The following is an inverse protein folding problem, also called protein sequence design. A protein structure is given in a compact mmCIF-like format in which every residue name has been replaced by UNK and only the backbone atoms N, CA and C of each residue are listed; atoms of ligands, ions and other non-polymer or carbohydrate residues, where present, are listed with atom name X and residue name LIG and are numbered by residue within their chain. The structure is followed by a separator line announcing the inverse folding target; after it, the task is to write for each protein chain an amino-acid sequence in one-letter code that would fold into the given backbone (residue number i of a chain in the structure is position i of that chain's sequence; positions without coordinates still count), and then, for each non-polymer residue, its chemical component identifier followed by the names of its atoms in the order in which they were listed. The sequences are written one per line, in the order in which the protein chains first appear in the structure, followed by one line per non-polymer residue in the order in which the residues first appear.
data_IF_405818920862
#
_entry.id   IF_405818920862
#
_cell.length_a   1.000
_cell.length_b   1.000
_cell.length_c   1.000
_cell.angle_alpha   90.00
_cell.angle_beta   90.00
_cell.angle_gamma   90.00
#
_symmetry.space_group_name_H-M   'P 1'
#
loop_
_entity.id
_entity.type
_entity.pdbx_description
1 polymer ?
#
# COMPACT_ATOMS: atom_id res chain seq x y z
N UNK A 1 -19.42 -36.38 55.56
CA UNK A 1 -19.60 -36.34 54.01
C UNK A 1 -19.60 -34.81 53.13
N UNK A 2 -18.48 -33.81 53.29
CA UNK A 2 -18.37 -32.50 52.63
C UNK A 2 -17.85 -32.96 51.22
N UNK A 3 -18.61 -33.18 50.03
CA UNK A 3 -18.32 -32.73 48.93
C UNK A 3 -17.49 -31.39 48.76
N UNK A 4 -16.89 -31.77 47.85
CA UNK A 4 -15.89 -30.40 47.49
C UNK A 4 -16.28 -30.08 46.27
N UNK A 5 -17.13 -28.58 45.99
CA UNK A 5 -17.03 -28.21 44.77
C UNK A 5 -15.92 -28.07 44.18
N UNK A 6 -15.87 -28.11 42.84
CA UNK A 6 -15.03 -28.19 42.14
C UNK A 6 -14.27 -26.86 42.14
N UNK A 7 -12.69 -26.91 41.49
CA UNK A 7 -12.51 -25.46 41.34
C UNK A 7 -12.50 -25.01 39.92
N UNK A 8 -13.53 -23.64 40.13
CA UNK A 8 -13.30 -23.27 38.80
C UNK A 8 -12.18 -22.90 38.20
N UNK A 9 -11.37 -23.64 37.24
CA UNK A 9 -10.02 -23.22 36.48
C UNK A 9 -10.38 -21.91 36.46
N UNK A 10 -9.48 -21.19 37.26
CA UNK A 10 -9.05 -19.70 36.76
C UNK A 10 -8.78 -19.73 34.96
N UNK A 11 -9.69 -19.64 33.98
CA UNK A 11 -8.96 -19.59 33.08
C UNK A 11 -8.19 -18.11 32.99
N UNK A 12 -6.77 -18.31 32.63
CA UNK A 12 -5.51 -17.47 33.07
C UNK A 12 -5.54 -16.40 31.47
N UNK A 13 -6.11 -15.50 31.76
CA UNK A 13 -6.38 -14.59 30.85
C UNK A 13 -4.85 -14.02 29.49
N UNK A 14 -3.90 -14.35 30.36
CA UNK A 14 -2.43 -14.36 29.44
C UNK A 14 -2.36 -15.46 29.07
N UNK A 15 -3.15 -16.75 29.15
CA UNK A 15 -2.51 -18.13 28.29
C UNK A 15 -3.44 -17.88 26.95
N UNK A 16 -5.03 -16.88 26.70
CA UNK A 16 -6.18 -16.84 26.01
C UNK A 16 -5.05 -15.89 24.95
N UNK A 17 -4.09 -14.50 25.45
CA UNK A 17 -4.03 -13.44 25.08
C UNK A 17 -2.30 -14.00 24.10
N UNK A 18 -1.95 -14.73 24.59
CA UNK A 18 -0.42 -15.04 23.83
C UNK A 18 -1.19 -16.41 22.89
N UNK A 19 -2.17 -16.86 22.83
CA UNK A 19 -2.65 -17.96 21.63
C UNK A 19 -2.91 -17.24 20.63
N UNK A 20 -4.11 -15.80 20.70
CA UNK A 20 -4.27 -14.71 20.10
C UNK A 20 -3.36 -14.24 19.25
N UNK A 21 -2.12 -14.01 20.21
CA UNK A 21 -0.95 -13.19 19.69
C UNK A 21 -0.48 -14.35 18.33
N UNK A 22 -0.16 -15.27 18.64
CA UNK A 22 0.69 -16.47 18.04
C UNK A 22 -0.42 -16.72 16.97
N UNK A 23 -1.92 -17.04 16.91
CA UNK A 23 -2.63 -17.00 16.01
C UNK A 23 -2.56 -15.52 15.05
N UNK A 24 -2.58 -14.72 15.24
CA UNK A 24 -1.78 -13.23 14.61
C UNK A 24 -1.16 -13.34 13.92
N UNK A 25 0.35 -13.24 14.35
CA UNK A 25 1.45 -13.70 13.92
C UNK A 25 1.33 -15.05 12.84
N UNK A 26 0.30 -15.92 13.33
CA UNK A 26 0.81 -17.21 12.11
C UNK A 26 -0.44 -17.19 10.88
N UNK A 27 -1.51 -16.32 11.47
CA UNK A 27 -2.55 -15.84 10.40
C UNK A 27 -1.23 -14.61 9.16
N UNK A 28 -0.55 -13.60 10.04
CA UNK A 28 0.09 -12.54 9.22
C UNK A 28 1.38 -13.71 8.37
N UNK A 29 2.10 -14.46 8.86
CA UNK A 29 3.25 -15.35 8.17
C UNK A 29 2.12 -15.92 6.92
N UNK A 30 1.46 -16.70 7.13
CA UNK A 30 0.45 -17.40 6.29
C UNK A 30 0.02 -16.33 4.92
N UNK A 31 -0.41 -15.28 5.55
CA UNK A 31 -1.10 -14.27 4.32
C UNK A 31 0.33 -13.68 3.20
N UNK A 32 1.77 -13.68 4.40
CA UNK A 32 2.76 -13.36 3.62
C UNK A 32 3.15 -14.44 2.28
N UNK A 33 3.08 -15.68 2.94
CA UNK A 33 3.64 -16.34 1.65
C UNK A 33 2.21 -16.89 0.53
N UNK A 34 1.21 -16.89 1.38
CA UNK A 34 0.40 -17.10 0.34
C UNK A 34 -0.06 -16.08 -0.71
N UNK A 35 0.44 -14.68 -0.55
CA UNK A 35 -0.07 -13.91 -1.24
C UNK A 35 1.34 -13.31 -2.08
N UNK A 36 2.26 -14.24 -1.73
CA UNK A 36 3.92 -14.14 -2.81
C UNK A 36 3.51 -14.26 -3.94
N UNK A 37 2.35 -15.82 -4.29
CA UNK A 37 1.82 -16.40 -5.57
C UNK A 37 0.31 -16.03 -5.82
N UNK A 38 -0.43 -15.75 -5.12
CA UNK A 38 -2.07 -15.60 -5.19
C UNK A 38 -2.01 -14.46 -5.18
N UNK A 39 -3.67 -14.14 -6.48
CA UNK A 39 -4.07 -12.46 -6.21
C UNK A 39 -4.62 -12.40 -4.81
N UNK A 40 -4.75 -11.13 -4.35
CA UNK A 40 -4.83 -10.40 -3.13
C UNK A 40 -6.76 -10.02 -3.58
N UNK A 41 -7.42 -10.44 -2.79
CA UNK A 41 -9.10 -10.16 -3.18
C UNK A 41 -9.13 -8.98 -2.63
N UNK A 42 -8.65 -8.53 -1.61
CA UNK A 42 -9.21 -7.45 -0.66
C UNK A 42 -7.63 -7.38 0.32
N UNK A 43 -7.56 -6.26 0.89
CA UNK A 43 -6.66 -5.72 1.60
C UNK A 43 -7.16 -5.47 2.96
N UNK A 44 -6.37 -4.92 3.80
CA UNK A 44 -6.68 -4.49 5.14
C UNK A 44 -8.11 -2.96 5.15
N UNK A 45 -7.52 -2.08 4.43
CA UNK A 45 -7.92 -0.95 3.95
C UNK A 45 -8.84 -0.95 3.09
N UNK A 46 -9.30 -1.59 2.53
CA UNK A 46 -10.49 -1.93 1.78
C UNK A 46 -11.39 -2.61 2.68
N UNK A 47 -11.08 -3.50 3.11
CA UNK A 47 -12.07 -4.05 4.56
C UNK A 47 -12.25 -2.38 5.50
N UNK A 48 -11.53 -2.09 5.88
CA UNK A 48 -11.51 -0.83 6.78
C UNK A 48 -12.60 0.03 6.38
N UNK A 49 -12.60 0.71 5.19
CA UNK A 49 -13.05 1.68 4.30
C UNK A 49 -14.86 1.24 4.34
N UNK A 50 -14.73 -0.57 3.50
CA UNK A 50 -16.19 -1.04 3.34
C UNK A 50 -16.85 -1.64 4.65
N UNK A 51 -16.32 -1.55 5.91
CA UNK A 51 -17.40 -1.31 7.22
C UNK A 51 -17.53 -0.19 8.11
N UNK A 52 -16.34 1.26 7.70
CA UNK A 52 -16.93 1.96 8.09
C UNK A 52 -18.08 3.12 7.10
N UNK A 53 -18.05 1.79 5.78
CA UNK A 53 -19.47 2.94 5.30
C UNK A 53 -20.69 2.51 5.37
N UNK A 54 -20.53 1.07 5.84
CA UNK A 54 -21.54 0.38 6.47
C UNK A 54 -22.41 1.08 7.42
N UNK A 55 -21.06 1.26 8.60
CA UNK A 55 -21.28 1.93 9.94
C UNK A 55 -22.26 3.34 9.96
N UNK A 56 -21.60 4.33 8.74
CA UNK A 56 -22.04 5.05 8.37
C UNK A 56 -23.45 5.36 7.72
N UNK A 57 -24.27 4.24 7.08
CA UNK A 57 -25.31 3.92 6.97
C UNK A 57 -25.14 3.77 4.91
N UNK A 58 -23.84 3.62 4.65
CA UNK A 58 -24.10 3.91 3.09
C UNK A 58 -23.68 2.18 2.59
N UNK A 59 -24.40 2.10 2.79
CA UNK A 59 -25.16 0.59 2.24
C UNK A 59 -24.72 0.19 0.46
N UNK A 60 -24.61 1.47 -0.05
CA UNK A 60 -24.04 1.15 -1.53
C UNK A 60 -22.60 1.29 -2.06
N UNK A 61 -22.02 1.54 -0.81
CA UNK A 61 -20.46 1.81 -1.12
C UNK A 61 -20.23 0.29 -1.13
N UNK A 62 -18.84 0.39 -2.18
CA UNK A 62 -18.55 -1.25 -2.60
C UNK A 62 -16.94 -0.58 -2.81
N UNK A 63 -15.87 -0.91 -1.98
CA UNK A 63 -14.49 -1.06 -1.84
C UNK A 63 -14.22 -2.11 -2.88
N UNK A 64 -13.82 -1.97 -4.21
CA UNK A 64 -13.77 -2.98 -5.28
C UNK A 64 -12.34 -2.31 -6.03
N UNK A 65 -11.76 -3.53 -6.06
CA UNK A 65 -10.49 -3.83 -6.96
C UNK A 65 -10.27 -4.91 -8.15
N UNK A 66 -10.32 -5.10 -9.30
CA UNK A 66 -10.28 -5.45 -10.28
C UNK A 66 -8.81 -5.93 -10.31
N UNK A 67 -8.27 -6.81 -9.59
CA UNK A 67 -7.06 -7.74 -10.05
C UNK A 67 -6.42 -8.08 -11.23
N UNK A 68 -5.55 -7.60 -11.48
CA UNK A 68 -4.50 -7.73 -12.79
C UNK A 68 -3.04 -7.72 -12.46
N UNK A 69 -2.60 -8.83 -13.17
CA UNK A 69 -1.14 -9.29 -13.16
C UNK A 69 -0.32 -7.94 -14.08
N UNK A 70 1.27 -7.93 -13.79
CA UNK A 70 2.15 -7.24 -14.01
C UNK A 70 2.08 -7.00 -15.53
N UNK A 71 2.26 -8.22 -16.13
CA UNK A 71 1.99 -7.76 -17.28
C UNK A 71 1.18 -7.61 -18.25
N UNK A 72 -0.67 -7.00 -17.30
CA UNK A 72 -1.73 -6.60 -17.85
C UNK A 72 -1.77 -5.28 -17.12
N UNK A 73 -0.75 -4.54 -16.42
CA UNK A 73 -0.65 -2.92 -16.33
C UNK A 73 0.66 -2.51 -16.75
N UNK A 74 0.27 -1.22 -17.35
CA UNK A 74 1.48 -0.41 -18.12
C UNK A 74 3.24 -0.10 -18.11
N UNK A 75 3.87 -0.31 -18.26
CA UNK A 75 4.75 0.09 -17.69
C UNK A 75 5.00 1.02 -16.96
N UNK A 76 4.32 2.10 -17.77
CA UNK A 76 4.66 3.42 -17.26
C UNK A 76 3.63 4.25 -15.81
N UNK A 77 2.88 3.45 -15.89
CA UNK A 77 2.33 3.13 -14.25
C UNK A 77 2.59 2.88 -13.19
N UNK A 78 3.63 1.56 -13.21
CA UNK A 78 5.03 0.91 -12.46
C UNK A 78 6.12 2.00 -12.18
N UNK A 79 6.72 2.63 -13.44
CA UNK A 79 7.66 3.83 -13.11
C UNK A 79 6.99 4.84 -13.19
N UNK A 80 5.75 5.39 -12.84
CA UNK A 80 5.03 6.45 -12.40
C UNK A 80 4.87 6.34 -10.97
N UNK A 81 4.93 5.33 -10.35
CA UNK A 81 4.72 5.01 -8.76
C UNK A 81 5.69 5.18 -8.24
N UNK A 82 6.89 4.68 -8.79
CA UNK A 82 8.44 4.58 -8.07
C UNK A 82 8.72 5.82 -8.22
N UNK A 83 8.79 6.36 -9.25
CA UNK A 83 8.64 8.17 -9.53
C UNK A 83 8.34 9.04 -8.56
N UNK A 84 6.88 8.66 -8.15
CA UNK A 84 6.32 9.37 -7.42
C UNK A 84 6.76 9.33 -6.35
N UNK A 85 6.78 7.89 -5.49
CA UNK A 85 6.59 7.51 -4.02
C UNK A 85 8.22 7.04 -3.64
N UNK A 86 8.68 6.06 -4.83
CA UNK A 86 10.33 5.43 -3.85
C UNK A 86 10.88 5.37 -5.31
N UNK A 87 12.23 6.05 -5.32
CA UNK A 87 12.89 6.33 -6.73
C UNK A 87 14.06 4.88 -6.61
N UNK A 88 14.11 4.85 -4.93
CA UNK A 88 15.11 3.88 -4.99
C UNK A 88 14.43 2.41 -4.33
N UNK A 89 13.47 2.00 -4.91
CA UNK A 89 12.34 1.04 -4.67
C UNK A 89 13.25 -0.26 -4.99
N UNK A 90 14.12 -0.35 -5.88
CA UNK A 90 15.02 -1.66 -6.34
C UNK A 90 16.04 -1.80 -5.41
N UNK A 91 16.66 -1.09 -5.33
CA UNK A 91 17.96 -0.73 -4.25
C UNK A 91 17.83 -1.13 -2.98
N UNK A 92 16.72 -0.66 -2.20
CA UNK A 92 16.61 -1.22 -0.48
C UNK A 92 15.79 -3.01 -0.28
N UNK A 93 16.18 -2.88 1.07
CA UNK A 93 15.08 -3.69 1.56
C UNK A 93 14.00 -3.20 2.75
N UNK A 94 12.86 -2.71 1.76
CA UNK A 94 11.86 -2.39 2.48
C UNK A 94 11.96 -1.02 3.05
N UNK A 95 13.14 -0.14 3.70
CA UNK A 95 13.54 0.94 4.09
C UNK A 95 14.75 1.51 3.28
N UNK A 96 14.41 2.95 2.99
CA UNK A 96 15.02 3.81 2.72
C UNK A 96 15.92 4.61 3.93
N UNK A 97 16.90 4.14 4.11
CA UNK A 97 17.42 4.64 5.18
C UNK A 97 18.39 6.38 4.67
N UNK A 98 18.56 6.89 3.87
CA UNK A 98 18.99 7.86 3.39
C UNK A 98 17.69 8.97 3.48
N UNK A 99 16.60 8.54 3.18
CA UNK A 99 15.42 9.32 2.64
C UNK A 99 14.69 9.58 3.99
N UNK A 100 14.84 8.28 5.31
CA UNK A 100 14.42 8.41 6.37
C UNK A 100 15.10 9.84 7.06
N UNK A 101 16.37 9.66 6.88
CA UNK A 101 17.02 10.43 7.51
C UNK A 101 16.79 11.78 7.17
N UNK A 102 16.89 11.86 5.83
CA UNK A 102 16.85 13.25 5.19
C UNK A 102 15.83 13.99 5.68
N UNK A 103 14.23 13.15 5.26
CA UNK A 103 12.77 13.40 5.86
C UNK A 103 13.08 13.38 7.61
N UNK A 104 13.54 13.12 8.73
CA UNK A 104 13.56 13.53 10.02
C UNK A 104 14.78 15.11 10.18
N UNK A 105 15.78 15.28 9.56
CA UNK A 105 16.36 17.10 9.46
C UNK A 105 15.75 17.51 8.68
N UNK A 106 14.34 17.26 7.94
CA UNK A 106 13.69 18.37 7.12
C UNK A 106 12.27 18.74 8.14
N UNK A 107 11.98 17.75 8.64
CA UNK A 107 10.71 18.03 9.65
C UNK A 107 11.08 18.83 11.07
N UNK A 108 12.37 18.33 11.75
CA UNK A 108 13.04 19.41 12.53
C UNK A 108 13.36 20.93 12.42
N UNK A 109 13.98 21.03 11.06
CA UNK A 109 14.06 22.27 10.33
C UNK A 109 12.18 23.16 9.91
N UNK A 110 11.34 22.11 9.94
CA UNK A 110 10.31 22.75 9.52
C UNK A 110 9.06 21.81 9.54
N UNK A 111 8.67 22.21 11.07
CA UNK A 111 7.65 21.09 11.52
C UNK A 111 6.09 21.27 11.16
N UNK A 112 5.87 22.57 10.25
CA UNK A 112 4.49 22.71 9.68
C UNK A 112 4.51 22.61 8.14
N UNK A 113 5.39 21.62 7.73
CA UNK A 113 5.39 20.65 6.43
C UNK A 113 6.31 19.31 6.72
N UNK A 114 5.78 18.69 7.61
CA UNK A 114 6.20 17.20 7.26
C UNK A 114 6.56 16.48 5.89
N UNK A 115 7.26 16.06 5.68
CA UNK A 115 7.87 14.98 5.02
C UNK A 115 7.98 13.73 5.38
N UNK A 116 6.84 12.57 4.41
CA UNK A 116 7.16 11.23 4.61
C UNK A 116 8.50 10.69 4.09
N UNK A 117 8.94 9.64 4.11
CA UNK A 117 10.00 8.49 3.82
C UNK A 117 9.42 7.32 3.93
N UNK A 118 8.05 6.94 3.87
CA UNK A 118 7.67 5.29 3.39
C UNK A 118 7.88 4.85 2.15
N UNK A 119 8.27 4.21 1.92
CA UNK A 119 8.99 3.13 0.59
C UNK A 119 7.42 2.38 -0.06
N UNK A 120 7.51 1.83 -1.00
CA UNK A 120 6.41 1.20 -1.66
C UNK A 120 6.20 0.14 -0.77
N UNK A 121 7.33 -1.06 -0.30
CA UNK A 121 7.38 -2.30 0.60
C UNK A 121 6.73 -1.75 1.60
N UNK A 122 6.54 -0.60 2.42
CA UNK A 122 6.06 -0.21 3.82
C UNK A 122 5.15 0.42 3.27
N UNK A 123 4.33 0.88 2.35
CA UNK A 123 3.22 1.44 2.16
C UNK A 123 2.21 -0.23 1.61
N UNK A 124 2.90 -1.21 0.79
CA UNK A 124 2.37 -2.78 0.93
C UNK A 124 1.87 -3.33 1.91
N UNK A 125 2.98 -3.53 3.07
CA UNK A 125 2.85 -3.94 4.05
C UNK A 125 1.06 -3.08 5.06
N UNK A 126 1.67 -1.96 4.80
CA UNK A 126 0.33 -1.29 5.41
C UNK A 126 -0.94 -1.53 5.70
N UNK A 127 -1.40 -1.56 3.90
CA UNK A 127 -2.21 -1.24 3.11
C UNK A 127 -3.06 -2.44 3.00
N UNK A 128 -2.32 -3.98 3.16
CA UNK A 128 -2.34 -5.00 2.96
C UNK A 128 -3.04 -5.87 4.70
N UNK A 129 -2.55 -5.41 5.35
CA UNK A 129 -2.56 -6.38 7.05
C UNK A 129 -2.49 -5.33 7.87
N UNK A 130 -2.83 -3.91 7.76
CA UNK A 130 -2.76 -3.13 9.08
C UNK A 130 -4.21 -2.02 8.94
N UNK A 131 -4.43 -1.21 10.10
CA UNK A 131 -5.68 -0.60 9.69
C UNK A 131 -5.03 1.00 9.72
N UNK A 132 -5.70 1.89 8.90
CA UNK A 132 -5.26 2.97 8.80
C UNK A 132 -5.14 4.08 10.35
N UNK A 133 -4.45 4.93 10.33
CA UNK A 133 -4.03 5.71 11.80
C UNK A 133 -2.34 5.31 12.02
N UNK A 134 -2.23 6.35 13.08
CA UNK A 134 -0.93 7.11 13.72
C UNK A 134 -0.82 6.18 14.73
N UNK A 135 -0.17 5.28 15.26
CA UNK A 135 0.40 5.00 16.18
C UNK A 135 1.78 4.53 16.26
N UNK A 136 2.62 4.38 17.22
CA UNK A 136 4.11 3.54 17.18
C UNK A 136 4.02 2.28 17.28
N UNK A 137 2.79 1.90 17.95
CA UNK A 137 2.46 0.17 18.00
C UNK A 137 2.37 -0.17 16.43
N UNK A 138 1.43 0.33 15.42
CA UNK A 138 1.30 0.19 13.83
C UNK A 138 2.16 0.33 13.11
N UNK A 139 3.04 1.19 13.53
CA UNK A 139 4.45 1.51 12.84
C UNK A 139 5.72 0.40 13.23
N UNK A 140 5.77 -0.39 14.34
CA UNK A 140 6.06 -1.02 14.76
C UNK A 140 6.26 -2.58 14.12
N UNK A 141 4.83 -2.61 14.13
CA UNK A 141 3.92 -3.68 13.21
C UNK A 141 4.05 -3.73 11.63
N UNK A 142 4.49 -2.62 11.26
CA UNK A 142 4.66 -2.41 9.58
C UNK A 142 6.22 -2.59 9.48
N UNK A 143 6.75 -2.25 10.00
CA UNK A 143 7.86 -2.37 9.94
C UNK A 143 8.33 -3.63 10.06
N UNK A 144 7.79 -4.60 10.96
CA UNK A 144 8.14 -6.19 10.93
C UNK A 144 7.56 -6.98 9.68
N UNK A 145 6.07 -6.68 9.17
CA UNK A 145 5.42 -6.94 7.94
C UNK A 145 6.34 -6.71 6.91
N UNK A 146 6.92 -5.57 6.71
CA UNK A 146 7.59 -4.82 5.74
C UNK A 146 9.12 -6.02 5.38
N UNK A 147 9.84 -6.15 6.34
CA UNK A 147 10.72 -7.31 6.40
C UNK A 147 10.22 -8.21 5.83
N UNK A 148 9.22 -9.06 6.41
CA UNK A 148 8.46 -10.40 6.05
C UNK A 148 8.52 -10.03 4.57
N UNK A 149 8.03 -9.59 4.52
CA UNK A 149 7.06 -9.28 2.39
C UNK A 149 8.52 -9.27 1.73
N UNK A 150 9.49 -8.39 2.27
CA UNK A 150 10.66 -8.31 1.59
C UNK A 150 11.96 -9.51 1.02
N UNK A 151 11.60 -10.20 2.91
CA UNK A 151 11.82 -11.54 2.92
C UNK A 151 11.42 -13.14 2.16
N UNK A 152 10.26 -12.44 1.27
CA UNK A 152 9.63 -13.64 0.71
C UNK A 152 9.04 -13.19 -0.98
N UNK A 153 9.18 -11.92 -0.84
CA UNK A 153 8.56 -11.31 -2.55
C UNK A 153 9.60 -11.09 -3.27
N UNK A 154 9.53 -11.14 -4.07
CA UNK A 154 10.51 -10.66 -5.52
C UNK A 154 9.97 -8.83 -5.26
N UNK A 155 10.61 -7.83 -5.81
CA UNK A 155 10.01 -6.33 -5.77
C UNK A 155 9.36 -6.61 -7.03
N UNK A 156 9.00 -7.07 -8.03
CA UNK A 156 8.02 -7.17 -8.95
C UNK A 156 6.82 -7.78 -8.34
N UNK A 157 6.84 -8.59 -7.49
CA UNK A 157 5.60 -9.06 -6.95
C UNK A 157 5.36 -7.87 -5.92
N UNK A 158 5.50 -7.36 -4.98
CA UNK A 158 5.20 -6.31 -4.10
C UNK A 158 4.90 -5.23 -4.71
N UNK A 159 5.41 -4.52 -5.97
CA UNK A 159 4.89 -3.53 -6.65
C UNK A 159 3.83 -3.92 -7.38
N UNK A 160 3.21 -5.54 -7.97
CA UNK A 160 2.50 -5.54 -8.53
C UNK A 160 1.17 -5.95 -7.49
N UNK A 161 1.44 -6.09 -6.37
CA UNK A 161 0.13 -6.25 -4.96
C UNK A 161 -0.07 -4.89 -4.65
N UNK A 162 0.84 -3.97 -4.34
CA UNK A 162 0.91 -2.13 -4.38
C UNK A 162 -0.13 -1.52 -5.20
N UNK A 163 -0.06 -2.04 -6.73
CA UNK A 163 -0.34 -1.58 -7.91
C UNK A 163 -2.11 -1.73 -7.79
N UNK A 164 -2.43 -3.05 -6.99
CA UNK A 164 -4.04 -3.65 -6.98
C UNK A 164 -4.26 -3.37 -5.90
N UNK A 165 -3.94 -2.77 -4.10
CA UNK A 165 -4.49 -2.81 -3.37
C UNK A 165 -4.72 -1.11 -2.56
N UNK A 166 -3.74 -0.02 -4.21
CA UNK A 166 -3.46 1.29 -3.52
C UNK A 166 -5.03 1.46 -3.88
N UNK A 167 -5.22 2.96 -2.97
CA UNK A 167 -6.45 3.61 -2.68
C UNK A 167 -6.25 4.57 -4.18
N UNK A 168 -6.71 5.09 -5.29
CA UNK A 168 -6.45 6.13 -6.28
C UNK A 168 -7.59 7.16 -6.22
N UNK A 169 -8.86 7.32 -5.21
CA UNK A 169 -10.01 7.56 -4.84
C UNK A 169 -10.25 7.04 -4.24
N UNK A 170 -11.76 7.64 -3.52
CA UNK A 170 -13.05 7.38 -2.90
C UNK A 170 -13.30 5.98 -3.45
N UNK A 171 -12.85 4.96 -2.23
CA UNK A 171 -13.75 3.41 -3.16
C UNK A 171 -13.23 3.08 -4.26
N UNK A 172 -12.38 4.04 -5.24
CA UNK A 172 -11.34 3.14 -6.03
C UNK A 172 -9.91 2.50 -5.51
N UNK A 173 -9.94 1.36 -6.02
CA UNK A 173 -8.67 0.83 -5.56
C UNK A 173 -8.28 -0.08 -6.28
N UNK A 174 -7.04 -0.15 -6.72
CA UNK A 174 -5.91 -0.79 -7.38
C UNK A 174 -6.08 0.25 -9.00
N UNK A 175 -5.07 -0.78 -9.67
CA UNK A 175 -4.57 0.60 -11.08
C UNK A 175 -5.79 0.09 -12.33
N UNK A 176 -6.38 -0.70 -12.23
CA UNK A 176 -7.36 -1.39 -13.32
C UNK A 176 -8.49 -0.76 -12.82
N UNK A 177 -9.18 -0.75 -11.53
CA UNK A 177 -10.55 0.11 -11.03
C UNK A 177 -10.21 1.71 -11.47
N UNK A 178 -9.19 1.91 -11.61
CA UNK A 178 -8.89 3.25 -11.38
C UNK A 178 -8.66 3.70 -12.59
N UNK A 179 -7.84 3.03 -13.73
CA UNK A 179 -7.97 2.96 -15.12
C UNK A 179 -9.37 3.23 -16.01
N UNK A 180 -10.04 1.95 -15.46
CA UNK A 180 -11.63 1.94 -15.87
C UNK A 180 -12.37 3.43 -15.78
N UNK A 181 -12.12 3.41 -14.79
CA UNK A 181 -13.20 4.23 -13.90
C UNK A 181 -12.91 6.47 -14.56
N UNK A 182 -11.56 6.27 -14.62
CA UNK A 182 -10.89 7.38 -15.05
C UNK A 182 -10.64 7.89 -16.19
N UNK A 183 -10.08 6.48 -16.97
CA UNK A 183 -9.45 6.79 -18.53
C UNK A 183 -10.96 6.11 -19.13
N UNK A 184 -11.73 5.21 -19.03
CA UNK A 184 -12.41 3.59 -19.57
C UNK A 184 -11.85 3.15 -20.80
N UNK A 185 -10.65 2.78 -20.02
CA UNK A 185 -9.88 1.83 -20.79
C UNK A 185 -9.00 0.62 -19.38
N UNK A 186 -7.79 -0.11 -19.92
CA UNK A 186 -7.62 -0.92 -19.32
C UNK A 186 -6.39 -0.43 -18.84
N UNK A 187 -5.80 -1.06 -17.29
CA UNK A 187 -4.23 -0.54 -17.01
C UNK A 187 -3.17 -0.79 -17.67
N UNK A 188 -3.48 -1.97 -18.93
CA UNK A 188 -2.30 -2.21 -19.61
C UNK A 188 -2.07 -1.22 -21.02
N UNK A 189 -3.18 -0.10 -21.23
CA UNK A 189 -3.10 0.56 -22.10
C UNK A 189 -2.60 2.26 -21.47
N UNK A 190 -2.31 2.55 -20.53
CA UNK A 190 -2.30 3.45 -19.71
C UNK A 190 -0.74 4.16 -20.67
N UNK A 191 -1.47 6.07 -20.60
CA UNK A 191 0.03 6.63 -21.39
C UNK A 191 0.67 7.28 -20.18
N UNK A 192 2.32 7.31 -19.95
CA UNK A 192 2.90 8.24 -19.36
C UNK A 192 2.34 9.16 -18.34
N UNK A 193 1.45 10.11 -19.35
CA UNK A 193 0.65 11.01 -18.69
C UNK A 193 -0.29 10.48 -17.98
N UNK A 194 -1.56 9.80 -18.36
CA UNK A 194 -2.14 9.25 -17.07
C UNK A 194 -1.96 8.40 -15.90
N UNK A 195 -0.61 7.83 -15.94
CA UNK A 195 -0.23 7.25 -15.14
C UNK A 195 0.46 7.58 -14.09
N UNK A 196 1.37 8.92 -14.78
CA UNK A 196 1.58 10.31 -13.91
C UNK A 196 0.20 11.16 -12.83
N UNK A 197 -0.22 10.47 -13.64
CA UNK A 197 -2.00 11.86 -12.98
C UNK A 197 -2.79 10.90 -12.18
N UNK A 198 -2.56 9.30 -12.19
CA UNK A 198 -2.70 8.58 -10.94
C UNK A 198 -1.86 8.43 -10.00
N UNK A 199 -0.34 8.55 -10.55
CA UNK A 199 0.52 8.78 -9.34
C UNK A 199 0.65 9.56 -8.30
N UNK A 200 0.00 10.96 -8.85
CA UNK A 200 -0.23 12.40 -8.41
C UNK A 200 -1.17 12.57 -7.21
N UNK A 201 -2.31 11.39 -7.46
CA UNK A 201 -3.27 11.73 -6.24
C UNK A 201 -3.24 10.66 -5.26
N UNK A 202 -2.08 9.98 -5.35
CA UNK A 202 -1.52 8.88 -4.38
C UNK A 202 -1.22 9.49 -2.62
N UNK A 203 -1.03 10.80 -2.71
CA UNK A 203 -0.51 11.20 -1.27
C UNK A 203 -1.63 11.16 -0.51
N UNK A 204 -3.18 11.86 -1.47
CA UNK A 204 -4.29 11.92 -0.61
C UNK A 204 -5.78 11.54 -1.18
N UNK A 205 -5.95 10.22 -1.79
CA UNK A 205 -7.12 10.08 -2.88
C UNK A 205 -8.13 10.86 -2.59
N UNK A 206 -8.35 11.10 -1.67
CA UNK A 206 -9.61 11.55 -0.86
C UNK A 206 -9.94 13.04 -1.19
N UNK A 207 -8.73 13.56 -1.50
CA UNK A 207 -8.86 15.17 -1.56
C UNK A 207 -8.30 15.10 -3.16
N UNK A 208 -7.32 14.86 -3.19
CA UNK A 208 -6.80 14.98 -4.92
C UNK A 208 -7.64 13.40 -5.76
N UNK A 209 -8.26 15.03 -7.30
CA UNK A 209 -9.11 13.91 -8.03
C UNK A 209 -8.27 13.73 -9.37
N UNK A 210 -8.44 12.18 -9.97
CA UNK A 210 -7.38 12.42 -11.20
C UNK A 210 -8.46 12.51 -12.55
N UNK A 211 -10.30 12.77 -12.33
CA UNK A 211 -11.11 12.91 -13.36
C UNK A 211 -11.13 14.61 -13.23
N UNK A 212 -11.41 15.43 -11.83
CA UNK A 212 -10.63 16.54 -11.47
C UNK A 212 -9.69 17.29 -11.37
N UNK A 213 -8.87 17.46 -11.75
CA UNK A 213 -7.07 17.72 -11.34
C UNK A 213 -7.12 19.09 -11.12
N UNK A 214 -6.96 19.47 -9.65
CA UNK A 214 -6.54 20.87 -9.33
C UNK A 214 -4.91 21.10 -10.14
N UNK A 215 -4.71 22.36 -10.06
CA UNK A 215 -3.12 22.97 -10.55
C UNK A 215 -2.03 22.44 -9.87
N UNK A 216 -2.48 22.18 -8.33
CA UNK A 216 -1.48 21.03 -7.80
C UNK A 216 -1.02 19.92 -8.17
N UNK A 217 -2.37 19.15 -8.69
CA UNK A 217 -2.48 18.11 -9.12
C UNK A 217 -1.45 18.06 -10.41
N UNK A 218 -1.61 18.81 -11.33
CA UNK A 218 -1.29 18.87 -12.63
C UNK A 218 0.03 19.22 -12.48
N UNK A 219 0.37 19.66 -11.79
CA UNK A 219 2.26 20.23 -11.39
C UNK A 219 2.75 19.18 -10.56
N UNK A 220 2.24 18.05 -9.86
CA UNK A 220 2.99 17.23 -9.53
C UNK A 220 2.74 16.41 -10.51
N UNK A 221 2.08 16.12 -11.46
CA UNK A 221 1.65 15.02 -12.59
C UNK A 221 2.80 15.47 -13.70
N UNK A 222 3.53 16.68 -13.57
CA UNK A 222 4.33 17.34 -14.67
C UNK A 222 5.66 16.62 -13.80
N UNK A 223 5.63 17.10 -12.95
CA UNK A 223 6.92 16.90 -12.30
C UNK A 223 7.44 14.95 -11.98
N UNK A 224 6.50 14.25 -11.54
CA UNK A 224 6.77 12.71 -12.09
C UNK A 224 6.72 12.20 -13.47
N UNK A 225 6.57 13.19 -14.87
CA UNK A 225 6.59 12.67 -16.03
C UNK A 225 7.94 13.26 -16.09
N UNK A 226 8.43 14.29 -15.54
CA UNK A 226 10.21 14.71 -15.22
C UNK A 226 10.98 13.40 -14.62
N UNK A 227 10.25 12.92 -13.17
CA UNK A 227 11.45 11.84 -12.80
C UNK A 227 11.31 10.60 -13.69
N UNK A 228 10.38 10.39 -14.15
CA UNK A 228 10.15 8.80 -14.89
C UNK A 228 11.51 8.86 -16.24
N UNK A 229 11.49 10.25 -16.43
CA UNK A 229 12.54 10.09 -17.57
C UNK A 229 14.05 10.44 -16.95
N UNK A 230 14.04 10.67 -15.87
CA UNK A 230 15.49 10.56 -15.07
C UNK A 230 15.73 9.57 -14.41
N UNK A 231 14.77 8.98 -14.71
CA UNK A 231 15.39 7.35 -13.62
C UNK A 231 15.56 6.46 -15.10
N UNK A 232 15.21 6.75 -16.16
CA UNK A 232 15.78 6.07 -17.95
C UNK A 232 13.88 5.80 -18.16
N UNK A 233 13.19 6.18 -17.89
CA UNK A 233 12.01 5.43 -18.77
C UNK A 233 11.89 4.21 -18.09
N UNK A 234 11.17 2.98 -19.50
CA UNK A 234 10.94 1.48 -19.27
C UNK A 234 12.32 0.91 -19.09
N UNK A 235 13.67 1.56 -19.55
CA UNK A 235 14.84 0.75 -19.51
C UNK A 235 15.21 0.42 -18.01
N UNK A 236 14.76 1.39 -17.19
CA UNK A 236 15.00 1.00 -15.62
C UNK A 236 13.91 -0.43 -15.17
N UNK A 237 12.93 -0.19 -15.69
CA UNK A 237 11.93 -1.58 -15.38
C UNK A 237 12.65 -2.43 -15.69
N UNK A 238 13.16 -2.69 -16.88
CA UNK A 238 14.04 -4.29 -17.10
C UNK A 238 15.41 -4.32 -16.40
N UNK A 239 16.20 -2.92 -16.74
CA UNK A 239 17.89 -3.58 -15.79
C UNK A 239 17.01 -3.63 -14.59
N UNK A 240 15.99 -3.18 -13.68
CA UNK A 240 15.66 -4.24 -12.21
C UNK A 240 14.83 -5.19 -12.34
N UNK A 241 14.43 -5.94 -13.40
CA UNK A 241 13.69 -7.28 -13.53
C UNK A 241 11.92 -6.61 -12.52
N UNK A 242 11.56 -5.01 -13.06
CA UNK A 242 10.11 -5.04 -12.79
C UNK A 242 9.15 -5.10 -13.52
N UNK A 243 9.11 -5.39 -15.01
CA UNK A 243 8.57 -5.26 -16.16
C UNK A 243 7.63 -6.63 -16.13
#
# INVERSE_FOLDING_TARGET
MRKSLGGWRRLRPWYWLKRGVIAILGLWVLGIVAFAFLPVPFSAVMVERQVSAWLSGDLGYVAHSDWVSMDDISPQMALAVMAAEDQKFPDHWGFDVAAIEKALSHNEKRPTRIRGASTLSQQTAKNLFLWDGRSWLRKGLEAGLTSGIELVWTKRRILTVYLNIVEFGDGVFGVEEASQRYFNKPAKRLTASEAALLAAVLPNPHRFRADAPSGYVIQRQQWIMRQMRQLGGEAFLSENQLD
#
